data_IF_357405733488
#
_entry.id   IF_357405733488
#
_cell.length_a   1.000
_cell.length_b   1.000
_cell.length_c   1.000
_cell.angle_alpha   90.00
_cell.angle_beta   90.00
_cell.angle_gamma   90.00
#
_symmetry.space_group_name_H-M   'P 1'
#
loop_
_entity.id
_entity.type
_entity.pdbx_description
1 polymer ?
#
# COMPACT_ATOMS: atom_id res chain seq x y z
N UNK A 1 -11.52 5.85 9.86
CA UNK A 1 -10.10 5.83 9.95
C UNK A 1 -9.62 5.91 11.18
N UNK A 2 -8.78 5.46 12.14
CA UNK A 2 -8.36 5.82 13.56
C UNK A 2 -6.77 6.54 13.63
N UNK A 3 -6.11 6.63 12.62
CA UNK A 3 -5.41 7.34 12.21
C UNK A 3 -5.30 8.56 11.09
N UNK A 4 -4.46 9.93 11.59
CA UNK A 4 -4.67 10.94 10.54
C UNK A 4 -3.79 10.57 9.13
N UNK A 5 -4.46 10.89 8.32
CA UNK A 5 -3.66 10.81 6.59
C UNK A 5 -3.16 11.79 6.32
N UNK A 6 -2.71 12.16 4.72
CA UNK A 6 -2.66 13.45 4.20
C UNK A 6 -3.80 13.51 3.42
N UNK A 7 -4.16 14.41 3.17
CA UNK A 7 -5.15 14.97 1.43
C UNK A 7 -4.22 14.32 0.81
N UNK A 8 -4.65 13.45 -0.31
CA UNK A 8 -4.49 13.54 -2.00
C UNK A 8 -4.84 13.81 -3.21
N UNK A 9 -3.57 13.94 -4.00
CA UNK A 9 -4.78 13.85 -5.43
C UNK A 9 -4.53 12.65 -5.82
N UNK A 10 -5.95 12.66 -6.72
CA UNK A 10 -5.66 11.38 -8.10
C UNK A 10 -4.96 12.06 -9.29
N UNK A 11 -3.93 11.17 -9.82
CA UNK A 11 -3.11 11.67 -11.40
C UNK A 11 -3.83 10.03 -12.13
N UNK A 12 -3.68 10.28 -13.32
CA UNK A 12 -3.33 9.36 -14.48
C UNK A 12 -4.54 8.26 -14.49
N UNK A 13 -5.83 8.94 -14.18
CA UNK A 13 -6.88 7.75 -14.06
C UNK A 13 -7.10 6.90 -12.61
N UNK A 14 -6.39 7.47 -11.75
CA UNK A 14 -6.14 6.68 -10.42
C UNK A 14 -5.27 5.48 -10.68
N UNK A 15 -4.23 5.55 -11.77
CA UNK A 15 -2.86 4.58 -11.17
C UNK A 15 -1.65 5.42 -10.70
N UNK A 16 -2.28 6.75 -10.88
CA UNK A 16 -1.00 7.45 -9.65
C UNK A 16 -2.25 8.36 -8.92
N UNK A 17 -0.97 8.59 -7.66
CA UNK A 17 -1.41 9.43 -6.70
C UNK A 17 -0.45 10.45 -6.15
N UNK A 18 -0.71 11.33 -5.36
CA UNK A 18 0.03 12.45 -4.70
C UNK A 18 -0.14 13.03 -3.67
N UNK A 19 0.44 13.37 -2.34
CA UNK A 19 0.45 13.57 -0.96
C UNK A 19 1.52 14.48 -0.84
N UNK A 20 2.01 15.59 -0.48
CA UNK A 20 2.84 15.81 0.66
C UNK A 20 2.83 15.44 1.92
N UNK A 21 4.28 14.85 2.14
CA UNK A 21 4.53 14.51 3.57
C UNK A 21 5.30 15.80 4.29
N UNK A 22 4.50 15.51 5.95
CA UNK A 22 4.84 17.07 6.57
C UNK A 22 5.43 16.68 7.40
N UNK A 23 6.74 16.50 7.74
CA UNK A 23 7.22 16.47 9.32
C UNK A 23 8.59 17.45 9.04
N UNK A 24 9.97 17.28 10.02
CA UNK A 24 10.94 17.96 9.55
C UNK A 24 11.12 18.62 8.21
N UNK A 25 10.59 18.24 7.17
CA UNK A 25 11.16 18.14 5.35
C UNK A 25 9.50 18.28 5.11
N UNK A 26 9.50 19.16 3.80
CA UNK A 26 8.43 18.43 2.98
C UNK A 26 9.10 17.63 1.73
N UNK A 27 7.89 16.42 1.48
CA UNK A 27 8.40 16.00 0.62
C UNK A 27 7.28 15.28 -0.38
N UNK A 28 7.11 15.39 -1.48
CA UNK A 28 6.51 15.24 -1.89
C UNK A 28 6.10 13.97 -2.25
N UNK A 29 5.09 13.12 -2.36
CA UNK A 29 5.15 11.32 -2.09
C UNK A 29 4.29 11.26 -3.13
N UNK A 30 4.99 10.24 -4.09
CA UNK A 30 3.76 9.64 -5.01
C UNK A 30 3.37 8.22 -5.07
N UNK A 31 2.43 7.35 -5.25
CA UNK A 31 2.07 6.27 -5.47
C UNK A 31 1.23 5.96 -6.74
N UNK A 32 2.19 4.71 -6.76
CA UNK A 32 2.26 4.37 -7.96
C UNK A 32 1.10 2.60 -7.74
N UNK A 33 0.07 2.29 -9.03
CA UNK A 33 -0.14 1.38 -9.25
C UNK A 33 -0.08 0.73 -10.68
N UNK A 34 0.85 -0.16 -10.84
CA UNK A 34 1.74 -0.75 -12.37
C UNK A 34 1.22 -1.99 -12.24
N UNK A 35 0.60 -1.93 -13.79
CA UNK A 35 0.12 -3.06 -13.86
C UNK A 35 1.32 -4.53 -13.85
N UNK A 36 0.98 -5.74 -13.27
CA UNK A 36 1.44 -6.90 -13.52
C UNK A 36 1.50 -7.30 -15.06
N UNK A 37 2.07 -8.73 -15.05
CA UNK A 37 1.46 -9.41 -16.52
C UNK A 37 0.61 -10.71 -16.10
N UNK A 38 0.06 -10.27 -14.99
CA UNK A 38 -1.01 -11.06 -14.42
C UNK A 38 -2.28 -10.00 -14.38
N UNK A 39 -3.19 -10.39 -15.02
CA UNK A 39 -4.55 -9.76 -15.55
C UNK A 39 -5.28 -9.68 -14.27
N UNK A 40 -5.56 -7.76 -13.75
CA UNK A 40 -6.35 -7.63 -13.09
C UNK A 40 -5.03 -7.64 -11.71
N UNK A 41 -4.00 -7.90 -11.56
CA UNK A 41 -2.86 -7.56 -10.83
C UNK A 41 -2.14 -6.20 -10.85
N UNK A 42 -2.30 -5.69 -9.56
CA UNK A 42 -1.09 -4.46 -9.50
C UNK A 42 -0.32 -4.38 -8.51
N UNK A 43 1.25 -3.87 -9.12
CA UNK A 43 1.77 -3.51 -7.87
C UNK A 43 2.23 -2.13 -7.12
N UNK A 44 1.62 -1.82 -6.18
CA UNK A 44 1.75 -0.82 -5.50
C UNK A 44 3.07 -0.55 -4.82
N UNK A 45 3.28 0.85 -5.52
CA UNK A 45 5.22 1.22 -4.91
C UNK A 45 4.80 3.16 -3.96
N UNK A 46 5.42 3.07 -3.48
CA UNK A 46 5.48 4.41 -2.81
C UNK A 46 7.01 4.99 -2.98
N UNK A 47 6.65 6.07 -3.98
CA UNK A 47 8.16 6.80 -4.53
C UNK A 47 8.09 7.90 -3.59
N UNK A 48 9.50 8.87 -2.88
CA UNK A 48 9.90 10.18 -2.61
C UNK A 48 10.26 11.03 -4.47
N UNK A 49 9.75 12.24 -4.62
CA UNK A 49 10.18 13.28 -5.51
C UNK A 49 11.75 13.71 -4.93
N UNK A 50 12.39 13.43 -5.96
CA UNK A 50 14.09 14.04 -5.34
C UNK A 50 13.77 15.59 -6.03
N UNK A 51 14.91 16.29 -5.32
CA UNK A 51 15.07 17.65 -5.86
C UNK A 51 15.29 17.74 -7.48
N UNK A 52 16.27 16.50 -8.32
CA UNK A 52 16.00 16.51 -9.20
C UNK A 52 14.80 16.41 -10.58
N UNK A 53 13.64 16.55 -9.65
CA UNK A 53 12.68 16.00 -10.05
C UNK A 53 12.03 14.20 -10.44
N UNK A 54 12.89 13.52 -10.59
CA UNK A 54 13.26 12.05 -10.52
C UNK A 54 12.25 11.20 -8.99
N UNK A 55 11.61 10.04 -9.30
CA UNK A 55 11.17 9.70 -8.24
C UNK A 55 12.11 8.27 -7.73
N UNK A 56 12.13 8.63 -6.41
CA UNK A 56 12.55 7.21 -6.14
C UNK A 56 12.01 6.13 -4.81
N UNK A 57 12.29 5.06 -5.33
CA UNK A 57 11.06 3.91 -5.03
C UNK A 57 11.61 3.54 -3.44
N UNK A 58 13.22 3.73 -3.34
CA UNK A 58 13.72 2.66 -2.92
C UNK A 58 14.82 3.76 -1.18
N UNK A 59 14.00 5.14 -1.82
CA UNK A 59 14.73 5.92 -0.41
C UNK A 59 14.25 5.36 1.04
N UNK A 60 14.74 6.26 1.80
CA UNK A 60 14.32 5.90 3.20
C UNK A 60 14.07 7.56 4.25
N UNK A 61 13.17 8.15 3.63
CA UNK A 61 13.08 9.85 4.12
C UNK A 61 13.52 9.71 5.58
N UNK A 62 13.17 9.49 6.11
CA UNK A 62 13.15 9.16 7.88
C UNK A 62 12.61 10.58 8.10
N UNK A 63 11.63 11.28 7.92
CA UNK A 63 10.96 12.40 8.03
C UNK A 63 10.01 12.53 9.17
N UNK A 64 10.15 11.35 10.04
CA UNK A 64 9.24 11.21 11.55
C UNK A 64 7.91 11.59 10.95
N UNK A 65 7.25 11.19 10.07
CA UNK A 65 5.43 10.95 9.48
C UNK A 65 5.15 9.39 9.14
N UNK A 66 5.88 8.55 9.49
CA UNK A 66 6.17 7.60 8.95
C UNK A 66 4.23 6.47 9.12
N UNK A 67 4.11 6.42 9.97
CA UNK A 67 2.91 5.76 10.86
C UNK A 67 1.73 6.92 9.31
N UNK A 68 1.44 8.29 9.70
CA UNK A 68 0.92 8.77 8.84
C UNK A 68 0.71 8.72 6.92
N UNK A 69 2.16 8.63 6.74
CA UNK A 69 2.47 8.02 5.40
C UNK A 69 1.64 6.28 5.53
N UNK A 70 2.05 5.68 5.90
CA UNK A 70 1.77 4.48 5.62
C UNK A 70 0.03 4.74 5.83
N UNK A 71 -0.51 5.17 6.71
CA UNK A 71 -2.10 5.39 6.45
C UNK A 71 -2.48 6.10 5.28
N UNK A 72 -1.85 6.89 4.80
CA UNK A 72 -2.12 7.51 3.83
C UNK A 72 -1.89 6.78 2.38
N UNK A 73 -1.17 6.08 2.19
CA UNK A 73 -0.99 4.89 1.61
C UNK A 73 -2.33 3.87 1.02
N UNK A 74 -2.69 3.66 3.20
CA UNK A 74 -3.33 2.67 2.88
C UNK A 74 -4.88 3.37 2.09
N UNK A 75 -5.15 4.62 2.27
CA UNK A 75 -6.61 5.19 1.96
C UNK A 75 -6.15 5.21 0.56
N UNK A 76 -5.06 5.53 0.23
CA UNK A 76 -4.53 5.58 -1.30
C UNK A 76 -5.38 4.38 -1.94
N UNK A 77 -5.08 3.20 -1.32
CA UNK A 77 -5.18 1.92 -1.85
C UNK A 77 -6.78 1.75 -1.84
N UNK A 78 -7.24 1.59 -0.51
CA UNK A 78 -8.73 1.54 -0.82
C UNK A 78 -9.34 2.22 -1.57
N UNK A 79 -8.89 3.49 -1.93
CA UNK A 79 -9.48 4.56 -3.12
C UNK A 79 -9.73 3.94 -4.37
N UNK A 80 -8.09 3.41 -4.58
CA UNK A 80 -7.87 2.46 -6.10
C UNK A 80 -8.94 0.97 -6.26
N UNK A 81 -8.62 0.57 -5.12
CA UNK A 81 -9.65 -0.58 -5.22
C UNK A 81 -11.05 -0.37 -5.16
N UNK A 82 -11.85 1.09 -4.38
CA UNK A 82 -13.42 1.24 -5.10
C UNK A 82 -13.38 1.97 -6.53
N UNK A 83 -12.56 2.00 -7.03
CA UNK A 83 -12.50 2.58 -8.25
C UNK A 83 -12.39 1.54 -9.25
N UNK A 84 -11.44 0.27 -9.09
CA UNK A 84 -10.81 -0.68 -9.82
C UNK A 84 -11.42 -1.82 -8.63
N UNK A 85 -12.42 -2.34 -8.70
CA UNK A 85 -13.24 -3.80 -7.41
C UNK A 85 -12.73 -4.95 -8.12
N UNK A 86 -11.91 -4.48 -9.55
CA UNK A 86 -11.34 -6.15 -9.92
C UNK A 86 -10.09 -6.75 -10.17
N UNK A 87 -9.37 -5.18 -9.36
CA UNK A 87 -8.06 -5.51 -9.20
C UNK A 87 -7.70 -6.43 -7.46
N UNK A 88 -6.17 -6.79 -7.71
CA UNK A 88 -5.57 -8.09 -6.62
C UNK A 88 -4.35 -6.53 -6.59
N UNK A 89 -4.29 -6.01 -5.66
CA UNK A 89 -3.13 -4.97 -5.43
C UNK A 89 -2.30 -5.78 -4.56
N UNK A 90 -0.75 -6.11 -4.82
CA UNK A 90 0.82 -6.66 -4.36
C UNK A 90 1.40 -5.54 -3.60
N UNK A 91 1.91 -5.81 -2.69
CA UNK A 91 2.62 -3.99 -2.04
C UNK A 91 3.41 -5.01 -0.87
N UNK A 92 4.73 -4.54 -0.64
CA UNK A 92 5.68 -4.94 0.71
C UNK A 92 6.16 -3.33 1.14
N UNK A 93 7.14 -3.99 2.07
CA UNK A 93 7.80 -2.56 2.33
C UNK A 93 9.35 -2.68 2.29
N UNK A 94 10.37 -2.29 1.52
CA UNK A 94 11.53 -2.29 1.15
C UNK A 94 12.55 -2.66 2.57
N UNK A 95 11.46 -2.94 3.81
CA UNK A 95 12.51 -3.44 4.78
C UNK A 95 11.61 -4.23 5.13
N UNK A 96 11.97 -5.27 6.23
CA UNK A 96 11.53 -6.29 7.04
C UNK A 96 9.98 -5.21 7.87
N UNK A 97 11.10 -4.32 8.42
CA UNK A 97 10.13 -3.43 9.67
C UNK A 97 9.17 -2.60 9.04
N UNK A 98 9.10 -1.94 7.43
CA UNK A 98 8.04 -1.84 6.78
C UNK A 98 6.62 -2.26 6.84
N UNK A 99 7.49 -3.55 6.01
CA UNK A 99 6.40 -4.68 5.92
C UNK A 99 5.32 -5.25 7.08
N UNK A 100 6.18 -5.09 8.67
CA UNK A 100 5.00 -4.91 9.36
C UNK A 100 4.61 -4.13 10.17
N UNK A 101 4.63 -2.82 9.79
CA UNK A 101 4.45 -1.64 10.01
C UNK A 101 2.80 -1.91 9.04
N UNK A 102 3.10 -2.32 7.60
CA UNK A 102 1.57 -2.23 6.86
C UNK A 102 0.99 -3.27 7.35
N UNK A 103 1.39 -4.25 8.14
CA UNK A 103 0.81 -5.46 8.79
C UNK A 103 -0.35 -5.30 9.80
N UNK A 104 0.51 -3.99 10.55
CA UNK A 104 -0.12 -3.45 12.07
C UNK A 104 -1.45 -2.42 11.65
N UNK A 105 -0.96 -1.81 10.68
CA UNK A 105 -1.83 -0.51 10.28
C UNK A 105 -3.14 -0.66 9.74
N UNK A 106 -2.80 -2.07 8.36
CA UNK A 106 -3.76 -2.90 7.54
C UNK A 106 -4.78 -3.62 8.41
N UNK A 107 -4.40 -4.01 9.41
CA UNK A 107 -5.01 -4.89 10.60
C UNK A 107 -5.88 -4.39 11.25
N UNK A 108 -5.44 -3.07 11.47
CA UNK A 108 -6.68 -1.90 12.43
C UNK A 108 -7.63 -1.67 11.34
N UNK A 109 -6.77 -1.12 10.07
CA UNK A 109 -8.22 -0.79 9.27
C UNK A 109 -9.33 -1.32 9.00
N UNK A 110 -9.06 -2.59 8.28
CA UNK A 110 -9.57 -3.90 8.40
C UNK A 110 -10.79 -4.41 9.82
N UNK A 111 -9.84 -4.54 10.60
CA UNK A 111 -11.03 -4.48 11.57
C UNK A 111 -12.20 -3.76 12.44
N UNK A 112 -11.95 -2.42 11.84
CA UNK A 112 -12.65 -1.54 11.84
C UNK A 112 -13.62 -1.18 11.09
N UNK A 113 -13.57 -1.55 9.63
CA UNK A 113 -14.08 -0.16 8.52
C UNK A 113 -14.73 -1.39 7.36
N UNK A 114 -14.30 -2.78 6.99
CA UNK A 114 -14.66 -3.81 5.92
C UNK A 114 -14.98 -5.05 5.66
N UNK A 115 -16.23 -5.55 6.17
CA UNK A 115 -16.66 -7.15 5.74
C UNK A 115 -16.26 -7.50 4.25
N UNK A 116 -15.87 -6.65 3.94
CA UNK A 116 -15.67 -6.43 2.06
C UNK A 116 -14.45 -7.17 1.72
N UNK A 117 -13.23 -7.17 2.59
CA UNK A 117 -11.80 -6.95 1.69
C UNK A 117 -11.36 -8.54 1.70
N UNK A 118 -10.35 -8.91 1.10
CA UNK A 118 -9.42 -10.21 1.20
C UNK A 118 -8.43 -9.72 1.22
N UNK A 119 -7.74 -9.93 2.40
CA UNK A 119 -6.32 -9.86 2.67
C UNK A 119 -5.64 -11.01 2.89
N UNK A 120 -4.58 -11.17 2.34
CA UNK A 120 -3.76 -12.39 1.96
C UNK A 120 -2.02 -11.65 2.43
N UNK A 121 -1.24 -12.62 2.69
CA UNK A 121 0.26 -12.78 2.74
C UNK A 121 1.27 -13.58 2.18
N UNK A 122 2.07 -13.23 1.69
CA UNK A 122 2.57 -13.78 1.38
C UNK A 122 4.02 -14.59 1.97
N UNK A 123 4.20 -15.74 2.36
CA UNK A 123 5.16 -16.02 3.22
C UNK A 123 6.91 -16.34 2.43
N UNK A 124 7.77 -16.49 3.01
CA UNK A 124 9.36 -16.25 2.55
C UNK A 124 9.48 -17.82 1.87
N UNK A 125 8.50 -18.67 1.36
CA UNK A 125 8.85 -20.05 1.07
C UNK A 125 8.19 -19.15 -0.80
N UNK A 126 7.59 -17.67 -0.85
CA UNK A 126 6.84 -17.61 -1.57
C UNK A 126 5.12 -18.36 -1.70
N UNK A 127 4.37 -19.16 -0.59
CA UNK A 127 2.76 -19.41 -0.37
C UNK A 127 2.05 -17.92 -0.21
N UNK A 128 1.30 -17.72 -1.06
CA UNK A 128 0.60 -17.12 -0.52
C UNK A 128 -1.04 -17.64 0.35
N UNK A 129 -1.10 -17.02 1.47
CA UNK A 129 -2.20 -17.72 2.49
C UNK A 129 -3.52 -16.63 3.12
N UNK A 130 -4.15 -17.10 3.30
CA UNK A 130 -5.16 -15.38 3.86
C UNK A 130 -3.97 -15.04 5.07
N UNK A 131 -4.45 -14.15 5.39
CA UNK A 131 -4.03 -13.05 6.14
C UNK A 131 -4.44 -13.74 7.87
N UNK A 132 -2.94 -13.75 8.49
CA UNK A 132 -3.00 -13.80 10.04
C UNK A 132 -2.05 -12.84 11.05
N UNK A 133 -2.94 -12.28 11.75
CA UNK A 133 -1.99 -10.91 12.36
C UNK A 133 -0.55 -11.44 12.86
N UNK A 134 -0.67 -13.26 13.23
CA UNK A 134 0.49 -14.08 13.97
C UNK A 134 1.51 -14.21 13.24
N UNK A 135 1.36 -14.56 11.83
CA UNK A 135 2.49 -14.88 10.78
C UNK A 135 2.98 -13.42 10.63
N UNK A 136 4.71 -14.36 9.83
CA UNK A 136 5.12 -13.55 9.16
C UNK A 136 4.95 -13.70 7.85
N UNK A 137 5.24 -12.09 7.31
CA UNK A 137 5.15 -11.90 6.01
C UNK A 137 6.36 -10.84 5.00
N UNK A 138 6.49 -11.45 3.75
CA UNK A 138 7.19 -10.25 3.41
C UNK A 138 6.22 -9.69 1.89
N UNK A 139 5.30 -10.08 1.82
CA UNK A 139 4.51 -9.02 0.78
C UNK A 139 2.95 -9.47 1.46
N UNK A 140 2.25 -8.67 0.92
CA UNK A 140 0.43 -8.91 1.15
C UNK A 140 0.24 -8.38 -0.27
N UNK A 141 -1.26 -9.20 -0.54
CA UNK A 141 -2.22 -9.00 -1.25
C UNK A 141 -4.10 -8.12 -0.93
N UNK A 142 -4.27 -7.73 -1.20
CA UNK A 142 -5.23 -6.69 -1.10
C UNK A 142 -6.40 -6.50 -2.33
N UNK A 143 -7.62 -7.17 -1.81
CA UNK A 143 -8.60 -7.12 -3.00
C UNK A 143 -9.89 -6.68 -2.36
N UNK A 144 -11.46 -6.25 -2.97
CA UNK A 144 -12.29 -6.37 -2.48
C UNK A 144 -13.31 -8.52 -2.79
N UNK A 145 -13.42 -8.49 -1.54
CA UNK A 145 -14.14 -10.00 -1.65
C UNK A 145 -14.14 -10.85 -2.61
N UNK A 146 -12.84 -11.47 -2.91
CA UNK A 146 -12.31 -12.40 -4.29
C UNK A 146 -11.90 -13.28 -3.55
N UNK A 147 -12.04 -14.69 -3.74
CA UNK A 147 -10.94 -15.55 -3.83
C UNK A 147 -9.88 -15.44 -4.56
N UNK A 148 -8.68 -15.67 -4.27
CA UNK A 148 -7.65 -15.66 -5.61
C UNK A 148 -7.75 -15.90 -6.41
N UNK A 149 -7.39 -15.83 -7.87
CA UNK A 149 -7.61 -16.81 -8.96
C UNK A 149 -6.65 -17.80 -8.79
N UNK A 150 -6.83 -18.98 -9.05
CA UNK A 150 -5.83 -20.21 -9.49
C UNK A 150 -4.88 -19.48 -9.86
N UNK A 151 -2.79 -18.90 -9.64
CA UNK A 151 -1.63 -18.67 -9.82
C UNK A 151 -1.50 -20.05 -10.57
#
# INVERSE_FOLDING_TARGET
MQHPFYEFSILDNAHRFEFESIGPRKIRKLVYFDKTDIPNFYNLSLGDQLSNGKVSFITVSNNNDRDKVIATTIQILLHFLAIYPDAYVLFSGNTAERTRLYKIIIARELATNQTNLSFWGMDEEGNIQPFDKNKSYIGFILSFNKKLPNL
#
